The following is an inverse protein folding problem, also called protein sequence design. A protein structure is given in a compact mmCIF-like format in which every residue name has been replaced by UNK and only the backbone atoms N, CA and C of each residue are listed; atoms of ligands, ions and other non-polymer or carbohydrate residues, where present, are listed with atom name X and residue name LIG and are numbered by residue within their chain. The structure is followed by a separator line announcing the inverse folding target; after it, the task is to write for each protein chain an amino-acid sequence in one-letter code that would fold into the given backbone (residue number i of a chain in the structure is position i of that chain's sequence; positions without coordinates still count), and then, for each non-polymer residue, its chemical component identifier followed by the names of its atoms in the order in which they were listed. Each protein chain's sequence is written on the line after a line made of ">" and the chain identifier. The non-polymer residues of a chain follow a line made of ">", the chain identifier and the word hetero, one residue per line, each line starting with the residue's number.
data_IF_556007310627
#
_entry.id   IF_556007310627
#
_cell.length_a   1.000
_cell.length_b   1.000
_cell.length_c   1.000
_cell.angle_alpha   90.00
_cell.angle_beta   90.00
_cell.angle_gamma   90.00
#
_symmetry.space_group_name_H-M   'P 1'
#
loop_
_entity.id
_entity.type
_entity.pdbx_description
1 polymer ?
#
# COMPACT_ATOMS: atom_id res chain seq x y z
N UNK A 1 -4.73 -0.50 -19.86
CA UNK A 1 -3.40 -0.08 -18.88
C UNK A 1 -4.06 0.02 -17.29
N UNK A 2 -3.55 -0.77 -16.50
CA UNK A 2 -4.02 -0.83 -15.34
C UNK A 2 -3.41 0.35 -14.61
N UNK A 3 -2.47 0.83 -14.70
CA UNK A 3 -2.15 2.02 -13.43
C UNK A 3 -2.60 3.44 -14.95
N UNK A 4 -3.12 3.29 -15.33
CA UNK A 4 -3.47 4.64 -16.29
C UNK A 4 -2.42 5.77 -16.55
N UNK A 5 -1.39 5.05 -16.96
CA UNK A 5 -0.45 5.90 -17.95
C UNK A 5 -0.06 5.92 -19.10
N UNK A 6 -0.92 5.21 -20.28
CA UNK A 6 -1.19 5.17 -21.21
C UNK A 6 -0.86 6.54 -22.28
N UNK A 7 -1.65 7.55 -22.26
CA UNK A 7 -1.15 8.64 -22.69
C UNK A 7 -0.26 9.52 -21.92
N UNK A 8 0.85 8.77 -21.15
CA UNK A 8 2.43 9.57 -20.69
C UNK A 8 3.23 8.48 -20.79
N UNK A 9 2.76 8.05 -21.51
CA UNK A 9 4.02 6.35 -21.97
C UNK A 9 5.46 7.72 -22.63
N UNK A 10 5.16 8.49 -23.18
CA UNK A 10 6.42 8.85 -23.90
C UNK A 10 7.29 10.30 -22.95
N UNK A 11 6.62 10.20 -21.80
CA UNK A 11 6.98 11.39 -21.19
C UNK A 11 8.26 10.67 -20.36
N UNK A 12 9.10 11.68 -19.98
CA UNK A 12 10.22 11.40 -19.04
C UNK A 12 9.82 11.36 -17.42
N UNK A 13 10.34 10.52 -16.93
CA UNK A 13 9.86 10.49 -15.34
C UNK A 13 10.01 11.82 -14.80
N UNK A 14 10.60 12.81 -15.19
CA UNK A 14 11.39 14.17 -14.42
C UNK A 14 9.98 15.04 -15.03
N UNK A 15 9.01 14.59 -15.60
CA UNK A 15 8.22 15.63 -15.64
C UNK A 15 6.62 15.33 -14.92
N UNK A 16 6.91 14.13 -14.43
CA UNK A 16 5.49 13.51 -13.67
C UNK A 16 5.37 14.08 -12.83
N UNK A 17 4.18 14.00 -11.99
CA UNK A 17 3.53 14.29 -10.65
C UNK A 17 4.05 13.21 -9.63
N UNK A 18 4.28 13.13 -7.94
CA UNK A 18 4.69 12.74 -7.46
C UNK A 18 4.44 11.01 -7.55
N UNK A 19 2.83 11.19 -7.55
CA UNK A 19 1.83 10.14 -8.25
C UNK A 19 2.01 9.44 -9.27
N UNK A 20 2.06 10.16 -10.10
CA UNK A 20 2.33 9.39 -11.54
C UNK A 20 3.57 8.87 -11.44
N UNK A 21 4.49 9.74 -11.03
CA UNK A 21 6.70 8.79 -10.77
C UNK A 21 5.95 7.60 -10.34
N UNK A 22 5.04 7.61 -8.81
CA UNK A 22 4.95 6.28 -8.12
C UNK A 22 4.29 4.85 -9.42
N UNK A 23 3.31 5.64 -9.71
CA UNK A 23 2.13 4.34 -10.94
C UNK A 23 3.65 3.95 -12.05
N UNK A 24 4.45 5.09 -12.68
CA UNK A 24 5.35 4.92 -13.60
C UNK A 24 6.24 3.86 -12.67
N UNK A 25 6.73 3.75 -11.72
CA UNK A 25 7.65 2.85 -10.98
C UNK A 25 6.97 1.49 -11.06
N UNK A 26 5.14 1.34 -10.41
CA UNK A 26 4.55 0.21 -10.47
C UNK A 26 4.76 -0.54 -11.54
N UNK A 27 4.35 0.05 -12.74
CA UNK A 27 4.28 -0.42 -14.33
C UNK A 27 5.23 -0.94 -14.62
N UNK A 28 6.96 -0.43 -14.20
CA UNK A 28 7.98 -0.90 -14.64
C UNK A 28 8.03 -2.33 -13.79
N UNK A 29 7.63 -2.02 -13.08
CA UNK A 29 7.93 -3.90 -11.53
C UNK A 29 6.72 -4.45 -12.25
N UNK A 30 5.60 -4.32 -12.81
CA UNK A 30 4.86 -5.22 -13.47
C UNK A 30 5.23 -5.74 -14.59
N UNK A 31 5.60 -4.72 -15.80
CA UNK A 31 7.02 -5.28 -16.25
C UNK A 31 7.57 -6.39 -16.81
N UNK A 32 8.34 -6.66 -14.94
CA UNK A 32 9.10 -7.85 -15.44
C UNK A 32 8.30 -9.00 -14.71
N UNK A 33 6.85 -8.88 -14.32
CA UNK A 33 6.22 -9.79 -14.74
C UNK A 33 6.33 -10.49 -12.95
N UNK A 34 6.39 -10.26 -12.09
CA UNK A 34 7.14 -10.72 -10.57
C UNK A 34 6.09 -11.67 -10.02
N UNK A 35 6.02 -12.57 -9.10
CA UNK A 35 5.42 -13.21 -8.29
C UNK A 35 4.83 -12.47 -7.33
N UNK A 36 5.75 -11.85 -6.58
CA UNK A 36 5.26 -10.88 -5.07
C UNK A 36 5.69 -9.28 -5.42
N UNK A 37 4.99 -8.35 -5.30
CA UNK A 37 5.54 -7.02 -5.21
C UNK A 37 5.28 -6.35 -3.77
N UNK A 38 6.23 -5.88 -3.43
CA UNK A 38 6.98 -5.16 -2.17
C UNK A 38 6.82 -3.48 -2.54
N UNK A 39 5.89 -3.22 -1.70
CA UNK A 39 5.37 -1.23 -0.98
C UNK A 39 5.80 -1.09 -0.31
N UNK A 40 7.01 0.05 0.36
CA UNK A 40 7.50 0.56 1.30
C UNK A 40 6.74 1.70 1.33
N UNK A 41 5.85 2.21 1.63
CA UNK A 41 4.70 3.74 2.46
C UNK A 41 4.98 3.83 0.99
N UNK A 42 4.28 3.55 -0.10
CA UNK A 42 4.00 4.14 -1.29
C UNK A 42 3.83 5.55 -1.43
N UNK A 43 3.12 6.04 -0.66
CA UNK A 43 2.02 7.20 -0.31
C UNK A 43 2.92 8.69 0.33
N UNK A 44 4.11 8.26 1.16
CA UNK A 44 4.91 8.89 2.46
C UNK A 44 5.11 10.03 1.58
N UNK A 45 5.60 10.02 0.79
CA UNK A 45 5.76 11.41 0.11
C UNK A 45 5.07 12.27 -0.62
N UNK A 46 3.74 11.86 -0.65
CA UNK A 46 3.00 12.33 -2.04
C UNK A 46 1.57 13.09 -0.90
N UNK A 47 1.54 14.25 -2.22
CA UNK A 47 -0.26 15.02 -1.34
C UNK A 47 -1.28 13.83 -0.96
N UNK A 48 -1.87 14.21 -0.45
CA UNK A 48 -3.25 13.84 -0.04
C UNK A 48 -3.75 13.43 -1.49
N UNK A 49 -4.00 14.33 -2.34
CA UNK A 49 -4.78 14.15 -3.60
C UNK A 49 -3.77 12.87 -4.55
N UNK A 50 -3.14 12.78 -4.36
CA UNK A 50 -2.05 12.11 -5.28
C UNK A 50 -1.97 10.49 -4.62
N UNK A 51 -1.85 10.84 -3.46
CA UNK A 51 -1.90 9.12 -2.00
C UNK A 51 -3.27 8.46 -2.52
N UNK A 52 -3.92 9.20 -2.83
CA UNK A 52 -5.75 8.36 -3.03
C UNK A 52 -5.73 7.79 -4.66
N UNK A 53 -5.25 8.59 -5.68
CA UNK A 53 -4.79 7.66 -6.69
C UNK A 53 -3.92 6.51 -6.61
N UNK A 54 -2.56 6.46 -6.32
CA UNK A 54 -1.52 5.38 -6.02
C UNK A 54 -2.24 4.06 -4.93
N UNK A 55 -3.08 4.68 -3.80
CA UNK A 55 -3.80 3.53 -3.20
C UNK A 55 -4.65 3.08 -4.18
N UNK A 56 -5.63 3.62 -5.26
CA UNK A 56 -6.56 3.07 -6.18
C UNK A 56 -5.68 2.06 -6.90
N UNK A 57 -4.69 2.27 -7.30
CA UNK A 57 -3.55 1.47 -7.78
C UNK A 57 -3.65 0.31 -7.51
N UNK A 58 -2.77 0.43 -6.38
CA UNK A 58 -2.51 -1.17 -5.50
C UNK A 58 -3.59 -1.70 -5.43
N UNK A 59 -4.95 -1.87 -4.68
CA UNK A 59 -6.20 -1.82 -4.58
C UNK A 59 -6.76 -2.48 -5.93
N UNK A 60 -6.54 -2.37 -6.93
CA UNK A 60 -7.21 -2.71 -8.24
C UNK A 60 -6.13 -4.37 -8.63
N UNK A 61 -4.68 -3.92 -8.16
CA UNK A 61 -3.60 -4.98 -8.26
C UNK A 61 -3.97 -6.34 -6.98
N UNK A 62 -4.42 -5.73 -6.11
CA UNK A 62 -4.97 -6.76 -4.92
C UNK A 62 -6.35 -7.21 -4.96
N UNK A 63 -7.72 -6.48 -6.20
CA UNK A 63 -8.25 -7.33 -6.91
C UNK A 63 -7.64 -8.28 -8.00
N UNK A 64 -7.09 -8.13 -8.72
CA UNK A 64 -6.00 -9.11 -9.40
C UNK A 64 -5.63 -10.04 -9.11
N UNK A 65 -5.88 -10.58 -7.74
CA UNK A 65 -5.06 -11.43 -6.82
C UNK A 65 -3.64 -11.35 -7.06
N UNK A 66 -3.16 -10.34 -7.04
CA UNK A 66 -1.46 -9.98 -7.06
C UNK A 66 -1.37 -10.61 -5.25
N UNK A 67 -0.20 -11.08 -5.32
CA UNK A 67 0.29 -11.55 -3.83
C UNK A 67 1.19 -10.24 -3.76
N UNK A 68 1.42 -8.99 -2.88
CA UNK A 68 2.23 -8.28 -2.13
C UNK A 68 2.01 -8.29 -0.94
N UNK A 69 3.19 -7.29 -0.48
CA UNK A 69 3.30 -7.35 0.78
C UNK A 69 3.44 -5.80 1.26
N UNK A 70 2.68 -5.06 1.84
CA UNK A 70 3.00 -3.50 1.57
C UNK A 70 2.46 -3.28 3.16
N UNK A 71 3.75 -1.98 3.52
CA UNK A 71 4.38 -1.29 4.54
C UNK A 71 3.71 0.07 4.77
N UNK A 72 2.72 0.16 5.48
CA UNK A 72 2.27 1.82 5.16
C UNK A 72 1.43 2.03 6.77
N UNK A 73 1.73 3.42 7.37
CA UNK A 73 0.59 3.97 7.71
C UNK A 73 -0.81 4.10 7.50
N UNK A 74 -1.23 3.96 5.88
CA UNK A 74 -2.60 4.21 5.83
C UNK A 74 -3.36 3.08 6.68
N UNK A 75 -3.76 3.30 7.72
CA UNK A 75 -4.75 2.81 8.30
C UNK A 75 -6.33 2.15 7.68
N UNK A 76 -6.87 2.74 7.18
CA UNK A 76 -8.12 2.67 6.57
C UNK A 76 -7.93 1.99 5.29
N UNK A 77 -6.81 2.25 4.29
CA UNK A 77 -6.06 1.06 2.79
C UNK A 77 -6.05 -0.27 3.52
N UNK A 78 -5.25 -0.19 5.23
CA UNK A 78 -4.95 -1.45 4.98
C UNK A 78 -5.91 -2.82 5.47
N UNK A 79 -7.27 -2.17 6.39
CA UNK A 79 -8.06 -2.84 6.87
C UNK A 79 -8.76 -3.09 5.12
N UNK A 80 -9.11 -2.12 4.33
CA UNK A 80 -10.03 -2.66 3.20
C UNK A 80 -9.27 -3.59 2.09
N UNK A 81 -7.91 -3.58 1.97
CA UNK A 81 -7.24 -4.28 1.07
C UNK A 81 -6.36 -5.46 1.32
N UNK A 82 -6.18 -5.72 2.70
CA UNK A 82 -5.26 -6.57 2.84
C UNK A 82 -6.01 -7.51 3.28
N UNK A 83 -5.31 -8.99 3.17
CA UNK A 83 -6.36 -10.85 3.76
C UNK A 83 -5.60 -10.52 4.71
N UNK A 84 -4.61 -10.18 5.37
CA UNK A 84 -3.68 -10.37 6.45
C UNK A 84 -3.18 -9.11 7.33
N UNK A 85 -3.14 -8.85 8.00
CA UNK A 85 -2.55 -7.85 8.57
C UNK A 85 -1.27 -8.53 9.81
N UNK A 86 -0.05 -7.57 9.59
CA UNK A 86 1.02 -7.76 10.83
C UNK A 86 1.52 -6.39 11.38
N UNK A 87 1.47 -6.52 12.49
CA UNK A 87 1.56 -5.20 13.20
C UNK A 87 2.87 -5.50 14.32
N UNK A 88 3.81 -4.60 13.35
CA UNK A 88 5.86 -4.74 13.85
C UNK A 88 6.00 -3.56 14.81
N UNK A 89 6.81 -3.82 15.59
CA UNK A 89 7.03 -2.43 16.65
C UNK A 89 8.44 -3.11 17.76
N UNK A 90 9.44 -2.12 17.56
CA UNK A 90 10.84 -2.68 18.23
C UNK A 90 11.13 -4.34 17.55
N UNK A 91 11.05 -3.49 16.03
CA UNK A 91 11.89 -5.21 15.44
C UNK A 91 11.39 -6.20 15.41
N UNK A 92 9.88 -6.73 15.81
CA UNK A 92 9.52 -7.51 16.21
C UNK A 92 8.04 -7.64 15.87
N UNK A 93 7.84 -9.11 14.84
CA UNK A 93 5.86 -9.18 14.85
C UNK A 93 5.19 -8.85 16.76
N UNK A 94 4.83 -8.25 16.78
CA UNK A 94 3.56 -7.85 18.09
C UNK A 94 2.36 -9.07 18.08
N UNK A 95 1.59 -8.57 16.49
CA UNK A 95 0.57 -9.01 16.54
C UNK A 95 0.35 -9.14 15.02
N UNK A 96 -0.64 -10.56 14.90
CA UNK A 96 -0.94 -10.91 13.16
C UNK A 96 -2.23 -11.41 13.03
N UNK A 97 -2.86 -11.20 11.95
CA UNK A 97 -4.11 -12.03 11.97
C UNK A 97 -5.00 -11.27 11.29
N UNK A 98 -6.34 -11.33 10.63
CA UNK A 98 -7.22 -10.88 9.96
C UNK A 98 -7.17 -9.65 9.99
N UNK A 99 -7.99 -8.70 8.93
CA UNK A 99 -8.00 -7.00 9.04
C UNK A 99 -8.92 -6.85 10.44
N UNK A 100 -10.29 -7.94 10.77
CA UNK A 100 -11.24 -7.79 11.44
C UNK A 100 -10.51 -7.95 12.67
N UNK A 101 -9.80 -9.22 12.80
CA UNK A 101 -9.03 -9.07 14.06
C UNK A 101 -8.23 -8.16 14.27
N UNK A 102 -7.24 -7.70 14.11
CA UNK A 102 -6.09 -6.41 14.35
C UNK A 102 -6.96 -5.26 14.32
N UNK A 103 -7.91 -4.66 13.45
CA UNK A 103 -8.38 -3.71 13.73
C UNK A 103 -9.66 -3.23 14.66
N UNK A 104 -10.55 -4.49 14.51
CA UNK A 104 -11.58 -4.37 15.60
C UNK A 104 -11.80 -5.11 16.67
N UNK A 105 -10.48 -5.74 17.01
CA UNK A 105 -10.88 -6.56 17.86
C UNK A 105 -8.53 -7.81 19.02
N UNK A 106 -8.03 -6.08 18.46
CA UNK A 106 -6.49 -6.41 19.08
C UNK A 106 -6.29 -6.86 20.02
N UNK A 107 -5.60 -7.89 20.43
CA UNK A 107 -5.27 -8.86 21.88
C UNK A 107 -3.60 -7.71 22.14
N UNK A 108 -2.94 -7.38 21.64
CA UNK A 108 -1.50 -7.28 22.03
C UNK A 108 -1.80 -5.23 22.56
N UNK A 109 -1.63 -5.21 23.59
CA UNK A 109 -1.90 -3.78 24.24
C UNK A 109 -1.07 -2.72 22.98
N UNK A 110 0.22 -2.90 22.56
CA UNK A 110 1.23 -2.16 21.92
C UNK A 110 0.34 -1.68 20.71
N UNK A 111 -0.47 -2.54 19.84
CA UNK A 111 -1.76 -2.78 18.86
C UNK A 111 -2.90 -1.79 19.23
N UNK A 112 -3.03 -1.95 20.51
CA UNK A 112 -4.58 -1.20 20.82
C UNK A 112 -3.74 0.33 20.94
N UNK A 113 -2.51 0.69 21.58
CA UNK A 113 -2.35 1.96 21.92
C UNK A 113 -1.59 2.63 20.31
N UNK A 114 -1.22 1.65 19.12
CA UNK A 114 -1.10 2.53 17.92
C UNK A 114 -2.33 2.92 17.20
N UNK A 115 -3.32 2.01 17.67
CA UNK A 115 -4.28 2.14 16.53
C UNK A 115 -5.81 3.20 17.00
N UNK A 116 -5.41 3.49 18.69
CA UNK A 116 -6.01 4.66 19.23
C UNK A 116 -5.49 5.80 18.88
N UNK A 117 -4.02 6.00 18.14
CA UNK A 117 -3.42 7.03 18.37
C UNK A 117 -3.18 7.64 16.49
N UNK A 118 -4.01 6.17 15.58
CA UNK A 118 -4.12 6.27 14.07
C UNK A 118 -5.13 6.68 13.37
N UNK A 119 -6.28 6.11 14.74
CA UNK A 119 -7.96 6.33 13.86
C UNK A 119 -8.81 7.22 14.92
#
# INVERSE_FOLDING_TARGET
>A
NKVGLWEKRDMYPSRLSGGQQQRVAIARALAMNPEIMLFDEPTSALDPELTGEVLKTIKQLADDHMTMIIVTHEMNFAREVSDRVIFMADGVIQEEGTPEQIFNNPQNDRTKAFLENML
#
